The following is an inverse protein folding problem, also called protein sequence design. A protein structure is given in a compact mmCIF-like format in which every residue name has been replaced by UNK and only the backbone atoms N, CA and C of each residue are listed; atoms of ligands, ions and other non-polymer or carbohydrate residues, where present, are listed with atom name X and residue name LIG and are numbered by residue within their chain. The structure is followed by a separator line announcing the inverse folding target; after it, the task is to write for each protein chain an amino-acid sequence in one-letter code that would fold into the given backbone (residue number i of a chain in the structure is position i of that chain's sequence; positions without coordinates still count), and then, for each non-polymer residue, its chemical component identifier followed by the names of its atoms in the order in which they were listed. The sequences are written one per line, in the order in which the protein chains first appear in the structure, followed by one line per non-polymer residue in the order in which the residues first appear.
data_IF_152359730258
#
_entry.id   IF_152359730258
#
_cell.length_a   1.000
_cell.length_b   1.000
_cell.length_c   1.000
_cell.angle_alpha   90.00
_cell.angle_beta   90.00
_cell.angle_gamma   90.00
#
_symmetry.space_group_name_H-M   'P 1'
#
loop_
_entity.id
_entity.type
_entity.pdbx_description
1 polymer ?
#
# COMPACT_ATOMS: atom_id res chain seq x y z
N UNK A 1 4.51 10.47 -27.00
CA UNK A 1 3.33 9.23 -26.94
C UNK A 1 4.44 8.35 -26.52
N UNK A 2 5.53 8.08 -26.51
CA UNK A 2 6.59 7.10 -25.95
C UNK A 2 6.70 7.16 -24.17
N UNK A 3 7.33 8.06 -23.92
CA UNK A 3 7.15 8.95 -22.56
C UNK A 3 6.50 8.09 -22.01
N UNK A 4 4.97 8.55 -22.67
CA UNK A 4 4.09 7.99 -21.14
C UNK A 4 3.31 6.88 -21.81
N UNK A 5 3.94 6.37 -22.62
CA UNK A 5 3.84 4.54 -22.44
C UNK A 5 5.01 4.04 -21.05
N UNK A 6 6.28 4.63 -21.44
CA UNK A 6 7.60 3.95 -20.61
C UNK A 6 7.20 4.42 -19.36
N UNK A 7 6.57 5.49 -18.73
CA UNK A 7 5.87 6.38 -17.53
C UNK A 7 5.13 5.08 -16.41
N UNK A 8 3.90 4.84 -17.70
CA UNK A 8 2.67 4.10 -17.25
C UNK A 8 3.09 3.18 -16.99
N UNK A 9 3.95 2.20 -17.77
CA UNK A 9 5.00 0.79 -17.76
C UNK A 9 5.38 0.58 -16.10
N UNK A 10 6.55 1.48 -16.24
CA UNK A 10 7.39 1.69 -15.39
C UNK A 10 6.37 1.82 -13.64
N UNK A 11 5.98 2.67 -13.43
CA UNK A 11 5.19 3.25 -12.31
C UNK A 11 3.98 1.91 -11.82
N UNK A 12 3.41 1.31 -13.26
CA UNK A 12 2.65 0.13 -13.08
C UNK A 12 3.41 -0.92 -12.43
N UNK A 13 4.68 -1.55 -13.17
CA UNK A 13 5.46 -2.30 -12.91
C UNK A 13 5.94 -2.11 -11.26
N UNK A 14 6.12 -1.14 -11.15
CA UNK A 14 7.24 -0.89 -9.54
C UNK A 14 6.13 -0.57 -8.34
N UNK A 15 4.64 -0.57 -8.35
CA UNK A 15 3.69 -0.75 -7.73
C UNK A 15 3.24 -2.09 -7.59
N UNK A 16 3.31 -3.00 -8.82
CA UNK A 16 2.92 -4.64 -8.55
C UNK A 16 4.44 -4.92 -7.90
N UNK A 17 5.24 -4.55 -7.84
CA UNK A 17 6.36 -5.18 -7.15
C UNK A 17 6.02 -4.37 -5.75
N UNK A 18 5.95 -3.78 -5.45
CA UNK A 18 5.95 -3.53 -3.62
C UNK A 18 4.40 -4.24 -3.48
N UNK A 19 3.32 -3.94 -4.31
CA UNK A 19 2.25 -4.43 -3.77
C UNK A 19 2.28 -6.43 -3.32
N UNK A 20 3.33 -7.01 -3.56
CA UNK A 20 3.55 -8.40 -3.29
C UNK A 20 4.15 -8.06 -1.61
N UNK A 21 4.52 -7.27 -1.37
CA UNK A 21 4.85 -6.61 0.35
C UNK A 21 4.19 -6.16 1.21
N UNK A 22 3.13 -6.00 1.03
CA UNK A 22 2.10 -5.39 1.34
C UNK A 22 1.27 -6.57 2.19
N UNK A 23 0.77 -6.41 3.32
CA UNK A 23 -0.33 -7.31 3.50
C UNK A 23 -1.70 -7.68 3.00
N UNK A 24 -2.26 -6.68 2.40
CA UNK A 24 -3.11 -6.52 1.26
C UNK A 24 -2.50 -6.86 0.09
N UNK A 25 -2.16 -7.41 -0.60
CA UNK A 25 -1.76 -6.69 -2.06
C UNK A 25 -2.33 -6.74 -3.18
N UNK A 26 -3.99 -7.23 -2.72
CA UNK A 26 -4.70 -7.04 -3.95
C UNK A 26 -4.90 -5.55 -4.18
N UNK A 27 -5.39 -4.49 -3.40
CA UNK A 27 -5.41 -3.04 -3.34
C UNK A 27 -4.73 -2.28 -4.64
N UNK A 28 -3.43 -2.52 -3.97
CA UNK A 28 -2.22 -2.07 -5.06
C UNK A 28 -1.49 -3.14 -6.39
N UNK A 29 -2.17 -4.35 -6.24
CA UNK A 29 -2.15 -5.19 -7.27
C UNK A 29 -3.38 -4.46 -8.52
N UNK A 30 -4.44 -4.29 -8.26
CA UNK A 30 -5.32 -3.41 -8.79
C UNK A 30 -4.55 -2.52 -9.38
N UNK A 31 -4.79 -1.30 -8.90
CA UNK A 31 -3.78 -0.21 -9.23
C UNK A 31 -3.20 -0.26 -10.41
N UNK A 32 -2.18 -1.54 -10.25
CA UNK A 32 -0.85 -1.39 -11.09
C UNK A 32 -1.71 -2.17 -12.42
N UNK A 33 -2.31 -2.74 -12.23
CA UNK A 33 -2.85 -3.49 -13.65
C UNK A 33 -3.89 -2.70 -14.35
N UNK A 34 -4.27 -1.93 -13.50
CA UNK A 34 -4.83 -0.44 -14.40
C UNK A 34 -3.95 0.35 -15.17
N UNK A 35 -2.87 0.52 -14.31
CA UNK A 35 -1.79 1.35 -15.23
C UNK A 35 -1.52 0.45 -16.42
N UNK A 36 -0.98 -1.12 -15.88
CA UNK A 36 -0.08 -1.01 -17.00
C UNK A 36 -1.36 -2.04 -18.43
N UNK A 37 -2.44 -1.87 -18.22
CA UNK A 37 -3.83 -1.63 -19.03
C UNK A 37 -3.85 -0.25 -19.64
N UNK A 38 -3.65 1.03 -19.00
CA UNK A 38 -3.13 2.09 -19.63
C UNK A 38 -2.17 2.07 -20.52
N UNK A 39 -1.12 1.62 -20.45
CA UNK A 39 -0.16 1.43 -21.07
C UNK A 39 0.23 0.79 -22.15
N UNK A 40 -0.43 -0.70 -21.86
CA UNK A 40 -0.72 -0.71 -23.49
C UNK A 40 -2.13 -0.21 -24.40
N UNK A 41 -3.13 0.50 -23.57
CA UNK A 41 -3.80 1.26 -24.72
C UNK A 41 -3.06 2.49 -25.20
N UNK A 42 -2.38 2.73 -24.42
CA UNK A 42 -1.16 4.39 -25.09
C UNK A 42 -0.54 3.34 -26.22
N UNK A 43 -0.16 2.58 -26.16
CA UNK A 43 0.69 1.47 -26.78
C UNK A 43 0.03 1.36 -28.81
N UNK A 44 -0.92 0.80 -28.15
CA UNK A 44 -1.86 0.89 -29.34
C UNK A 44 -2.29 2.09 -30.33
N UNK A 45 -3.05 2.95 -29.08
CA UNK A 45 -2.86 3.99 -29.63
C UNK A 45 -1.85 4.52 -30.40
N UNK A 46 -0.89 4.57 -30.08
CA UNK A 46 0.59 4.59 -31.24
C UNK A 46 0.85 4.76 -32.44
N UNK A 47 0.07 3.40 -32.89
CA UNK A 47 -0.29 2.80 -33.79
C UNK A 47 -1.24 2.75 -34.44
N UNK A 48 -1.94 3.85 -34.09
CA UNK A 48 -3.28 3.91 -34.78
C UNK A 48 -3.41 5.03 -36.18
N UNK A 49 -3.97 4.80 -36.91
CA UNK A 49 -4.31 6.22 -38.51
C UNK A 49 -4.40 7.41 -37.85
N UNK A 50 -5.16 7.45 -37.09
CA UNK A 50 -5.00 8.85 -36.28
C UNK A 50 -4.41 9.17 -36.05
N UNK A 51 -3.76 10.51 -35.59
CA UNK A 51 -2.71 10.77 -34.45
C UNK A 51 -3.83 11.47 -33.02
N UNK A 52 -3.32 10.56 -32.13
CA UNK A 52 -4.05 11.15 -30.88
C UNK A 52 -3.55 12.41 -30.15
N UNK A 53 -3.82 13.52 -29.90
CA UNK A 53 -3.47 14.70 -29.20
C UNK A 53 -2.37 14.36 -28.52
N UNK A 54 -1.69 15.29 -28.37
CA UNK A 54 -0.43 14.98 -27.30
C UNK A 54 -0.16 15.00 -25.38
N UNK A 55 -1.88 16.31 -25.58
CA UNK A 55 -2.39 16.21 -23.72
C UNK A 55 -2.84 15.30 -23.35
N UNK A 56 -3.37 14.41 -24.54
CA UNK A 56 -4.23 13.12 -23.91
C UNK A 56 -3.63 12.27 -22.73
N UNK A 57 -2.37 11.99 -22.78
CA UNK A 57 -1.64 11.08 -21.71
C UNK A 57 -1.20 12.20 -20.59
N UNK A 58 -0.99 13.15 -20.76
CA UNK A 58 -0.76 13.92 -19.36
C UNK A 58 -1.73 14.08 -18.66
N UNK A 59 -3.19 14.56 -19.34
CA UNK A 59 -4.56 14.19 -18.56
C UNK A 59 -4.99 13.24 -17.93
N UNK A 60 -4.87 11.73 -18.63
CA UNK A 60 -5.22 10.62 -18.26
C UNK A 60 -4.19 10.48 -17.22
N UNK A 61 -2.49 10.71 -17.07
CA UNK A 61 -1.91 10.47 -15.56
C UNK A 61 -1.86 11.50 -14.94
N UNK A 62 -2.71 12.96 -14.92
CA UNK A 62 -3.27 13.85 -14.24
C UNK A 62 -4.72 13.02 -13.29
N UNK A 63 -5.45 12.68 -14.10
CA UNK A 63 -6.84 12.11 -13.65
C UNK A 63 -6.35 11.11 -12.52
N UNK A 64 -6.19 9.88 -13.47
CA UNK A 64 -5.89 8.62 -12.57
C UNK A 64 -4.79 8.44 -11.40
N UNK A 65 -3.77 9.63 -11.78
CA UNK A 65 -3.10 9.83 -9.93
C UNK A 65 -3.69 10.09 -9.14
N UNK A 66 -3.95 11.71 -9.73
CA UNK A 66 -4.78 12.41 -8.56
C UNK A 66 -5.94 11.46 -8.00
N UNK A 67 -7.11 10.35 -8.57
CA UNK A 67 -7.94 9.43 -8.25
C UNK A 67 -7.00 8.44 -7.01
N UNK A 68 -5.58 8.19 -7.63
CA UNK A 68 -5.16 6.95 -6.89
C UNK A 68 -4.39 7.80 -5.77
N UNK A 69 -4.17 9.42 -6.04
CA UNK A 69 -3.60 9.76 -4.06
C UNK A 69 -4.79 9.91 -3.24
N UNK A 70 -6.35 10.17 -3.90
CA UNK A 70 -7.65 10.35 -3.07
C UNK A 70 -7.48 9.18 -2.16
N UNK A 71 -7.80 7.73 -3.14
CA UNK A 71 -7.93 6.40 -3.02
C UNK A 71 -6.86 5.92 -1.89
N UNK A 72 -5.71 6.38 -2.20
CA UNK A 72 -4.66 5.56 -1.68
C UNK A 72 -4.03 6.07 0.01
N UNK A 73 -4.44 7.63 0.00
CA UNK A 73 -4.40 8.43 1.26
C UNK A 73 -5.65 7.74 2.23
N UNK A 74 -6.70 7.76 1.75
CA UNK A 74 -7.64 6.97 1.71
C UNK A 74 -7.82 5.37 3.11
N UNK A 75 -6.93 4.88 1.90
CA UNK A 75 -6.30 3.00 2.84
C UNK A 75 -5.30 3.47 3.93
N UNK A 76 -4.50 4.31 3.31
CA UNK A 76 -3.25 4.72 3.88
C UNK A 76 -3.45 4.94 5.71
N UNK A 77 -4.33 5.80 5.56
CA UNK A 77 -5.04 7.03 6.79
C UNK A 77 -5.98 6.24 7.60
N UNK A 78 -6.95 5.47 6.70
CA UNK A 78 -8.23 5.47 7.54
C UNK A 78 -8.80 3.75 7.86
N UNK A 79 -8.27 2.85 6.56
CA UNK A 79 -8.62 1.64 6.56
C UNK A 79 -7.30 0.81 7.10
N UNK A 80 -6.20 1.74 6.79
CA UNK A 80 -4.97 0.92 6.86
C UNK A 80 -4.97 -0.50 6.56
N UNK A 81 -5.01 -0.54 5.16
CA UNK A 81 -4.91 -1.63 4.26
C UNK A 81 -3.53 -1.16 2.85
N UNK A 82 -3.16 -0.58 2.45
CA UNK A 82 -2.32 -0.36 1.77
C UNK A 82 -1.50 0.95 1.60
N UNK A 83 -0.25 1.29 1.84
CA UNK A 83 0.51 2.43 1.85
C UNK A 83 0.84 2.90 0.62
N UNK A 84 0.84 2.30 -0.73
CA UNK A 84 1.53 2.37 -1.76
C UNK A 84 0.87 2.84 -3.08
N UNK A 85 -0.47 2.68 -2.78
CA UNK A 85 -1.11 3.43 -3.86
C UNK A 85 -1.32 5.27 -3.97
N UNK A 86 -0.96 5.69 -2.95
CA UNK A 86 -0.91 7.13 -2.55
C UNK A 86 0.54 7.41 -2.89
N UNK A 87 1.72 7.44 -2.88
CA UNK A 87 2.80 7.82 -3.69
C UNK A 87 2.75 7.50 -5.13
N UNK A 88 2.72 6.43 -5.55
CA UNK A 88 2.43 6.12 -7.36
C UNK A 88 1.68 6.70 -7.75
N UNK A 89 0.44 6.99 -7.27
CA UNK A 89 -0.63 7.77 -7.57
C UNK A 89 -0.10 9.41 -8.17
N UNK A 90 0.58 9.84 -6.67
CA UNK A 90 0.89 11.03 -6.73
C UNK A 90 2.43 11.33 -7.77
N UNK A 91 3.26 10.27 -8.37
CA UNK A 91 4.22 10.66 -8.61
C UNK A 91 3.25 10.89 -10.56
N UNK A 92 2.45 9.73 -11.06
CA UNK A 92 1.81 9.77 -11.99
C UNK A 92 0.64 11.47 -12.11
N UNK A 93 0.56 11.50 -11.10
CA UNK A 93 -0.24 13.24 -11.01
C UNK A 93 0.35 13.98 -11.12
N UNK A 94 1.50 14.05 -10.47
CA UNK A 94 3.36 15.18 -10.63
C UNK A 94 3.30 15.31 -11.67
N UNK A 95 3.66 14.24 -12.92
CA UNK A 95 3.90 14.18 -13.78
C UNK A 95 3.47 14.69 -15.06
N UNK A 96 2.10 14.22 -14.75
CA UNK A 96 0.62 14.71 -15.55
C UNK A 96 0.22 16.15 -15.66
N UNK A 97 0.27 16.70 -14.53
CA UNK A 97 -0.32 18.14 -14.01
C UNK A 97 0.94 19.14 -14.37
N UNK A 98 2.32 18.54 -14.06
CA UNK A 98 3.22 19.70 -14.62
C UNK A 98 3.45 19.66 -16.09
N UNK A 99 3.16 18.59 -16.61
CA UNK A 99 3.51 18.25 -18.31
C UNK A 99 2.93 19.75 -18.60
N UNK A 100 1.21 19.60 -18.39
CA UNK A 100 -0.03 20.47 -18.88
C UNK A 100 -0.08 21.70 -18.50
N UNK A 101 0.80 21.98 -16.94
CA UNK A 101 1.43 23.16 -17.18
C UNK A 101 2.78 23.60 -17.67
N UNK A 102 3.68 22.82 -17.80
CA UNK A 102 4.86 23.34 -18.82
C UNK A 102 4.59 23.58 -20.34
N UNK A 103 3.46 22.53 -20.83
CA UNK A 103 3.66 23.32 -22.46
C UNK A 103 2.96 24.24 -22.81
N UNK A 104 2.14 24.94 -22.14
CA UNK A 104 1.65 26.25 -22.34
C UNK A 104 2.28 27.29 -21.28
N UNK A 105 3.35 26.87 -21.13
CA UNK A 105 4.18 27.93 -20.18
C UNK A 105 4.63 29.45 -21.12
N UNK A 106 4.28 29.37 -22.26
CA UNK A 106 4.86 30.47 -23.14
C UNK A 106 4.15 31.25 -23.27
N UNK A 107 2.78 30.58 -22.92
CA UNK A 107 1.37 31.29 -23.31
C UNK A 107 1.05 32.32 -21.96
N UNK A 108 1.28 32.21 -21.24
CA UNK A 108 0.74 32.40 -19.54
C UNK A 108 1.50 33.97 -19.34
N UNK A 109 0.41 34.73 -19.12
CA UNK A 109 1.05 35.62 -18.39
C UNK A 109 1.75 36.02 -17.31
N UNK A 110 2.84 36.78 -16.84
CA UNK A 110 3.12 36.73 -15.49
C UNK A 110 2.84 35.90 -14.47
N UNK A 111 1.70 36.63 -14.24
CA UNK A 111 0.84 36.19 -13.32
C UNK A 111 0.68 34.94 -13.32
N UNK A 112 -0.58 34.01 -14.44
CA UNK A 112 -0.63 32.50 -14.50
C UNK A 112 0.84 31.73 -14.50
N UNK A 113 1.98 31.92 -14.98
CA UNK A 113 3.48 31.45 -14.41
C UNK A 113 4.06 31.46 -12.93
N UNK A 114 3.57 32.72 -12.19
CA UNK A 114 3.70 32.20 -10.87
C UNK A 114 2.68 31.22 -10.25
N UNK A 115 0.97 31.52 -10.70
CA UNK A 115 0.21 30.85 -10.06
C UNK A 115 0.84 28.95 -10.29
N UNK A 116 1.07 28.83 -11.91
CA UNK A 116 1.51 27.53 -11.94
C UNK A 116 2.71 27.08 -11.14
N UNK A 117 3.90 28.18 -11.30
CA UNK A 117 4.76 27.52 -10.80
C UNK A 117 4.76 27.39 -9.15
N UNK A 118 3.72 27.78 -8.70
CA UNK A 118 3.40 27.58 -6.90
C UNK A 118 2.24 26.03 -6.58
N UNK A 119 1.95 25.63 -7.50
CA UNK A 119 1.11 24.82 -8.28
C UNK A 119 1.71 23.51 -7.74
N UNK A 120 2.59 23.64 -9.04
CA UNK A 120 4.18 22.65 -9.37
C UNK A 120 4.73 22.65 -7.85
N UNK A 121 5.01 23.38 -7.07
CA UNK A 121 5.62 23.45 -6.16
C UNK A 121 4.76 22.48 -5.01
N UNK A 122 3.72 23.21 -5.14
CA UNK A 122 3.05 22.28 -3.83
C UNK A 122 2.39 21.08 -3.96
N UNK A 123 3.17 20.27 -5.58
CA UNK A 123 2.50 19.04 -6.05
C UNK A 123 3.40 18.33 -5.82
N UNK A 124 4.84 18.58 -6.15
CA UNK A 124 6.00 18.17 -5.62
C UNK A 124 5.97 17.80 -4.35
N UNK A 125 5.84 18.49 -3.50
CA UNK A 125 5.94 19.00 -1.76
C UNK A 125 5.01 17.74 -1.14
N UNK A 126 3.88 17.53 -1.80
CA UNK A 126 2.59 17.22 -0.84
C UNK A 126 3.55 15.73 -1.56
N UNK A 127 4.09 14.95 -2.89
CA UNK A 127 4.46 13.87 -3.46
C UNK A 127 5.80 13.69 -2.85
N UNK A 128 6.53 14.52 -1.91
CA UNK A 128 7.70 13.89 -1.10
C UNK A 128 7.13 13.59 0.05
N UNK A 129 6.25 14.38 0.68
CA UNK A 129 5.53 14.07 1.60
C UNK A 129 4.35 12.23 1.86
N UNK A 130 4.19 11.91 1.12
CA UNK A 130 3.12 11.04 0.63
C UNK A 130 4.16 9.58 0.44
N UNK A 131 5.49 9.92 -0.10
CA UNK A 131 6.58 8.78 -0.62
C UNK A 131 6.96 8.44 0.52
N UNK A 132 7.84 9.85 1.62
CA UNK A 132 7.96 9.03 2.89
C UNK A 132 6.91 8.44 4.06
N UNK A 133 5.84 9.00 3.61
CA UNK A 133 4.74 8.46 4.42
C UNK A 133 4.53 6.78 3.78
N UNK A 134 4.36 6.43 2.89
CA UNK A 134 3.73 5.41 2.17
C UNK A 134 5.13 4.67 1.84
N UNK A 135 6.08 4.58 1.49
CA UNK A 135 7.51 3.69 1.53
C UNK A 135 8.90 3.55 2.28
N UNK A 136 8.84 5.00 2.70
CA UNK A 136 10.02 4.66 3.79
C UNK A 136 8.92 4.37 5.54
N UNK A 137 8.24 5.11 5.68
CA UNK A 137 7.36 5.10 7.26
C UNK A 137 6.76 2.98 6.84
N UNK A 138 6.44 3.40 5.78
CA UNK A 138 5.85 1.26 5.45
C UNK A 138 4.37 1.40 5.63
N UNK A 139 4.33 -0.32 5.86
CA UNK A 139 2.68 -0.28 6.65
C UNK A 139 2.81 -0.64 8.21
N UNK A 140 1.84 -0.12 8.72
CA UNK A 140 1.90 -0.51 10.18
C UNK A 140 1.24 -1.77 10.87
N UNK A 141 2.07 -2.28 11.89
CA UNK A 141 1.79 -3.47 12.26
C UNK A 141 -0.05 -3.81 12.45
N UNK A 142 -0.76 -3.25 13.19
CA UNK A 142 -2.24 -3.22 12.92
C UNK A 142 -2.57 -3.48 11.40
N UNK A 143 -1.94 -3.32 10.28
CA UNK A 143 -2.18 -4.07 9.17
C UNK A 143 -1.82 -5.60 9.02
N UNK A 144 -0.53 -5.34 9.80
CA UNK A 144 -0.10 -7.17 9.74
C UNK A 144 -0.82 -7.87 10.35
N UNK A 145 -1.14 -7.38 11.56
CA UNK A 145 -2.19 -8.48 12.53
C UNK A 145 -3.67 -8.38 12.39
N UNK A 146 -4.38 -7.36 10.90
CA UNK A 146 -5.58 -7.44 10.58
C UNK A 146 -5.46 -8.85 9.71
N UNK A 147 -4.38 -8.62 8.52
CA UNK A 147 -3.96 -9.69 7.60
C UNK A 147 -3.77 -11.02 7.98
N UNK A 148 -3.12 -11.23 9.51
CA UNK A 148 -2.84 -12.39 9.78
C UNK A 148 -4.25 -12.71 10.34
N UNK A 149 -4.45 -12.13 11.00
CA UNK A 149 -6.14 -12.60 11.82
C UNK A 149 -7.12 -13.18 10.54
N UNK A 150 -6.90 -12.65 8.83
CA UNK A 150 -7.90 -13.04 7.65
C UNK A 150 -7.15 -14.04 7.47
N UNK A 151 -5.70 -14.66 7.23
CA UNK A 151 -5.06 -16.09 7.06
C UNK A 151 -5.45 -16.80 8.16
N UNK A 152 -5.91 -17.09 9.58
CA UNK A 152 -6.25 -18.00 10.63
C UNK A 152 -7.35 -18.44 10.07
N UNK A 153 -8.08 -17.29 9.85
CA UNK A 153 -9.81 -17.73 9.72
C UNK A 153 -9.73 -18.70 7.80
N UNK A 154 -8.81 -18.31 7.03
CA UNK A 154 -8.16 -18.92 5.90
C UNK A 154 -8.05 -20.26 5.74
N UNK A 155 -7.00 -21.12 7.27
CA UNK A 155 -6.46 -22.11 7.29
C UNK A 155 -4.81 -22.09 6.89
N UNK A 156 -4.84 -20.94 6.90
CA UNK A 156 -3.41 -20.62 5.86
C UNK A 156 -1.81 -20.44 7.16
N UNK A 157 -2.19 -20.88 7.85
CA UNK A 157 -1.25 -21.19 9.15
C UNK A 157 0.07 -20.52 8.54
N UNK A 158 0.90 -21.34 7.63
CA UNK A 158 2.12 -21.37 7.64
C UNK A 158 2.92 -20.81 6.10
N UNK A 159 3.80 -20.91 6.21
CA UNK A 159 4.28 -20.36 4.86
C UNK A 159 4.82 -18.64 4.56
N UNK A 160 5.19 -18.06 3.65
CA UNK A 160 5.72 -16.94 3.09
C UNK A 160 4.14 -15.51 3.59
N UNK A 161 2.77 -16.22 3.45
CA UNK A 161 1.70 -15.71 3.39
C UNK A 161 0.81 -16.27 4.40
N UNK A 162 1.29 -16.93 5.36
CA UNK A 162 0.90 -17.17 6.71
C UNK A 162 0.18 -16.32 7.38
N UNK A 163 -0.72 -16.64 8.46
CA UNK A 163 -0.60 -16.27 9.37
C UNK A 163 0.39 -15.97 10.35
N UNK A 164 1.52 -16.92 10.86
CA UNK A 164 2.39 -16.73 11.47
C UNK A 164 3.57 -15.67 11.27
N UNK A 165 4.13 -15.63 9.56
CA UNK A 165 4.90 -14.94 8.83
C UNK A 165 3.96 -13.47 8.84
N UNK A 166 2.78 -13.41 9.17
CA UNK A 166 2.20 -11.75 9.36
C UNK A 166 2.09 -11.33 10.61
N UNK A 167 1.70 -12.37 11.89
CA UNK A 167 2.53 -11.59 12.94
C UNK A 167 3.52 -11.66 13.85
N UNK A 168 4.42 -12.46 12.84
CA UNK A 168 5.77 -11.83 13.29
C UNK A 168 6.10 -10.72 12.55
N UNK A 169 5.30 -9.98 11.40
CA UNK A 169 5.71 -8.28 10.93
C UNK A 169 4.71 -7.80 11.39
N UNK A 170 4.02 -7.87 12.46
CA UNK A 170 2.94 -7.06 12.95
C UNK A 170 3.74 -6.22 14.14
N UNK A 171 4.85 -6.60 14.86
CA UNK A 171 5.67 -5.99 16.19
C UNK A 171 5.52 -4.78 15.73
N UNK A 172 5.52 -4.05 16.90
CA UNK A 172 6.15 -2.56 16.88
C UNK A 172 6.42 -2.06 18.35
N UNK A 173 7.78 -1.15 17.72
CA UNK A 173 8.50 -0.82 19.55
C UNK A 173 7.89 0.00 19.98
N UNK A 174 6.21 1.02 19.31
CA UNK A 174 6.50 1.97 20.08
C UNK A 174 4.71 1.71 20.74
N UNK A 175 4.25 0.69 19.95
CA UNK A 175 2.77 -0.11 20.72
C UNK A 175 2.69 -1.48 21.17
N UNK A 176 3.28 -1.57 22.70
CA UNK A 176 3.14 -2.86 23.36
C UNK A 176 2.47 -3.93 23.62
N UNK A 177 1.28 -3.11 23.46
CA UNK A 177 -0.13 -3.83 22.89
C UNK A 177 -0.44 -4.67 22.22
N UNK A 178 0.12 -3.98 20.50
CA UNK A 178 0.23 -4.69 19.63
C UNK A 178 0.89 -5.85 19.50
N UNK A 179 2.35 -5.97 20.26
CA UNK A 179 3.36 -6.66 20.11
C UNK A 179 2.86 -8.08 21.02
N UNK A 180 2.11 -7.76 22.54
CA UNK A 180 1.07 -8.34 22.82
C UNK A 180 0.24 -9.30 22.13
N UNK A 181 -0.62 -8.42 21.64
CA UNK A 181 -1.90 -9.15 21.00
C UNK A 181 -0.95 -10.10 19.90
N UNK A 182 0.28 -9.59 19.14
CA UNK A 182 0.40 -10.59 18.07
C UNK A 182 1.71 -11.51 18.79
N UNK A 183 2.12 -11.71 20.01
CA UNK A 183 2.64 -12.70 20.51
C UNK A 183 1.34 -13.82 21.14
N UNK A 184 0.46 -13.29 21.33
CA UNK A 184 -0.97 -14.05 21.91
C UNK A 184 -1.23 -14.93 20.36
N UNK A 185 -1.53 -14.11 19.87
CA UNK A 185 -1.82 -15.16 18.23
C UNK A 185 -0.62 -16.07 17.71
N UNK A 186 0.38 -15.85 18.23
CA UNK A 186 1.56 -16.79 17.68
C UNK A 186 1.26 -18.09 18.78
N UNK A 187 1.12 -17.98 20.03
CA UNK A 187 1.42 -18.88 20.60
C UNK A 187 0.15 -19.58 20.53
N UNK A 188 -1.37 -19.05 20.14
CA UNK A 188 -2.02 -20.10 20.10
C UNK A 188 -1.95 -20.75 18.61
N UNK A 189 -1.82 -20.27 17.10
CA UNK A 189 -1.25 -20.74 16.82
C UNK A 189 -0.17 -22.08 16.43
N UNK A 190 0.63 -21.76 17.18
CA UNK A 190 1.86 -22.91 17.27
C UNK A 190 1.18 -23.86 18.45
N UNK A 191 0.39 -23.39 19.47
CA UNK A 191 -0.16 -24.49 20.40
C UNK A 191 -1.15 -25.50 19.26
N UNK A 192 -2.00 -25.32 18.09
CA UNK A 192 -2.57 -25.72 17.39
C UNK A 192 -1.82 -26.67 16.41
N UNK A 193 -1.08 -25.83 15.99
CA UNK A 193 -0.26 -26.91 15.31
C UNK A 193 1.09 -27.96 16.40
N UNK A 194 0.83 -27.69 17.40
CA UNK A 194 1.59 -28.83 18.45
C UNK A 194 2.94 -28.62 18.42
N UNK A 195 3.47 -27.50 18.11
CA UNK A 195 5.11 -26.45 18.13
C UNK A 195 5.20 -26.10 19.24
N UNK A 196 5.91 -26.98 20.26
CA UNK A 196 5.60 -27.18 21.79
C UNK A 196 6.86 -25.90 22.16
N UNK A 197 8.29 -25.56 21.20
CA UNK A 197 8.76 -24.44 21.29
C UNK A 197 8.97 -23.36 20.95
N UNK A 198 8.46 -22.92 19.95
CA UNK A 198 7.99 -21.78 19.64
C UNK A 198 6.68 -21.21 20.59
N UNK A 199 5.49 -22.14 20.73
CA UNK A 199 4.44 -22.03 21.75
C UNK A 199 5.65 -21.21 23.29
N UNK A 200 6.38 -22.11 23.59
CA UNK A 200 7.04 -21.52 24.88
C UNK A 200 8.00 -20.10 25.05
N UNK A 201 8.18 -19.94 23.58
CA UNK A 201 9.18 -18.68 23.53
C UNK A 201 8.15 -17.72 23.10
N UNK A 202 7.02 -17.93 23.02
CA UNK A 202 6.31 -16.40 22.61
C UNK A 202 5.25 -16.29 23.51
N UNK A 203 5.28 -17.26 24.69
CA UNK A 203 4.67 -17.27 25.92
C UNK A 203 5.34 -16.41 26.82
N UNK A 204 6.67 -16.66 26.83
CA UNK A 204 7.78 -16.24 28.01
C UNK A 204 7.94 -14.27 27.17
N UNK A 205 7.68 -14.32 25.70
CA UNK A 205 7.22 -13.22 25.55
C UNK A 205 6.64 -12.45 25.71
N UNK A 206 5.15 -12.96 25.90
CA UNK A 206 3.56 -11.94 26.07
C UNK A 206 3.96 -11.96 27.79
N UNK A 207 4.78 -13.23 28.86
CA UNK A 207 4.71 -12.30 30.11
C UNK A 207 5.19 -11.25 30.34
N UNK A 208 6.67 -11.19 29.51
CA UNK A 208 6.91 -9.93 29.49
C UNK A 208 6.29 -8.70 29.13
N UNK A 209 5.41 -8.51 28.20
CA UNK A 209 4.51 -7.30 27.99
C UNK A 209 3.58 -7.27 28.76
N UNK A 210 3.45 -8.19 30.11
CA UNK A 210 2.03 -8.09 30.96
C UNK A 210 1.05 -9.25 31.07
N UNK A 211 1.54 -10.26 30.13
CA UNK A 211 1.08 -11.73 30.53
C UNK A 211 -0.16 -11.61 29.54
N UNK A 212 -0.98 -12.47 29.66
CA UNK A 212 -2.34 -13.17 28.85
C UNK A 212 -3.22 -11.88 29.08
N UNK A 213 -3.32 -11.15 30.56
CA UNK A 213 -4.33 -10.10 31.30
C UNK A 213 -3.95 -8.72 30.49
N UNK A 214 -3.00 -8.62 29.75
CA UNK A 214 -2.64 -7.69 28.96
C UNK A 214 -3.59 -7.77 27.69
N UNK A 215 -3.59 -8.69 27.21
CA UNK A 215 -4.83 -9.04 25.90
C UNK A 215 -5.86 -9.08 25.89
N UNK A 216 -6.86 -8.32 25.10
CA UNK A 216 -8.45 -8.77 25.35
C UNK A 216 -8.97 -9.38 24.88
N UNK A 217 -10.13 -10.25 25.81
CA UNK A 217 -10.45 -11.54 25.35
C UNK A 217 -10.88 -11.95 24.46
N UNK A 218 -11.81 -10.31 23.69
CA UNK A 218 -12.12 -10.75 22.41
C UNK A 218 -10.87 -11.50 21.22
N UNK A 219 -10.22 -10.95 21.40
CA UNK A 219 -8.80 -11.12 20.10
C UNK A 219 -8.38 -12.58 20.44
N UNK A 220 -8.53 -12.70 21.96
CA UNK A 220 -7.73 -14.35 21.61
C UNK A 220 -9.35 -15.66 21.01
N UNK A 221 -10.46 -15.16 21.69
CA UNK A 221 -11.45 -15.55 21.34
C UNK A 221 -11.64 -15.48 19.45
N UNK A 222 -11.40 -14.31 18.66
CA UNK A 222 -11.45 -14.13 17.65
C UNK A 222 -10.47 -15.49 16.58
N UNK A 223 -9.14 -15.30 17.38
CA UNK A 223 -8.33 -16.28 16.50
C UNK A 223 -8.60 -17.81 17.34
N UNK A 224 -8.97 -18.31 18.29
CA UNK A 224 -8.94 -19.81 18.57
C UNK A 224 -10.60 -20.13 17.89
N UNK A 225 -11.69 -19.34 17.68
CA UNK A 225 -12.58 -19.52 16.60
C UNK A 225 -11.85 -19.91 15.43
N UNK A 226 -10.90 -19.14 14.59
CA UNK A 226 -10.68 -18.97 13.67
C UNK A 226 -9.63 -20.20 13.34
N UNK A 227 -9.30 -20.92 14.49
CA UNK A 227 -8.76 -22.35 14.55
C UNK A 227 -9.54 -23.38 14.86
N UNK A 228 -10.56 -23.33 15.57
CA UNK A 228 -11.42 -24.17 15.82
C UNK A 228 -12.21 -24.39 14.73
N UNK A 229 -12.24 -23.69 13.18
CA UNK A 229 -13.11 -24.31 11.93
C UNK A 229 -11.96 -24.89 11.13
N UNK A 230 -10.59 -25.31 11.53
CA UNK A 230 -9.80 -26.12 10.50
C UNK A 230 -9.81 -27.21 11.37
#
# INVERSE_FOLDING_TARGET
MWFWIIVFALVGLACLWYSRHQPFPEISGRFSALLLTISVILWLSSTAPRSTSEEVPAIVAAVIGGLGVVVGVRHMTTTHRDVVVAPFGGILLCIGSISLLSERWSDYDQTEQLISFALASILVTLEIYLSFRGLVIGVQGISWSKSGLRQVRRGLLEGPRGAVSHFEKSWHSEDQWLTAMSHAALVLIHRHMGDTQNEEYHDLELEKLGGWDSVDGSWTSAIQDGLSEL
#
